data_IF_941608967786
#
_entry.id   IF_941608967786
#
_cell.length_a   1.000
_cell.length_b   1.000
_cell.length_c   1.000
_cell.angle_alpha   90.00
_cell.angle_beta   90.00
_cell.angle_gamma   90.00
#
_symmetry.space_group_name_H-M   'P 1'
#
loop_
_entity.id
_entity.type
_entity.pdbx_description
1 polymer ?
#
# COMPACT_ATOMS: atom_id res chain seq x y z
N UNK A 1 6.76 9.90 -1.65
CA UNK A 1 5.94 8.88 -1.02
C UNK A 1 5.97 7.57 -0.87
N UNK A 2 6.37 6.80 0.32
CA UNK A 2 5.94 5.86 0.49
C UNK A 2 4.98 4.63 1.07
N UNK A 3 4.69 3.88 -0.11
CA UNK A 3 3.60 3.13 0.21
C UNK A 3 3.88 1.41 0.57
N UNK A 4 3.56 1.07 1.71
CA UNK A 4 3.99 -0.15 2.17
C UNK A 4 2.90 -1.06 2.11
N UNK A 5 2.41 -2.28 1.75
CA UNK A 5 1.93 -3.45 1.21
C UNK A 5 2.41 -4.62 2.55
N UNK A 6 1.85 -4.35 3.31
CA UNK A 6 1.76 -5.62 4.63
C UNK A 6 1.30 -7.11 4.16
N UNK A 7 1.93 -8.07 4.01
CA UNK A 7 1.43 -9.31 3.59
C UNK A 7 2.75 -10.46 3.43
N UNK A 8 2.23 -12.10 3.77
CA UNK A 8 2.96 -12.50 3.67
C UNK A 8 3.65 -13.08 2.37
N UNK A 9 3.21 -12.24 1.17
CA UNK A 9 3.26 -13.22 0.04
C UNK A 9 1.25 -13.60 -0.46
N UNK A 10 0.68 -13.86 0.33
CA UNK A 10 -0.47 -14.41 0.11
C UNK A 10 -1.26 -14.17 -1.66
N UNK A 11 -1.98 -14.78 -2.36
CA UNK A 11 -2.61 -13.72 -3.09
C UNK A 11 -3.03 -12.69 -3.09
N UNK A 12 -3.88 -12.56 -1.91
CA UNK A 12 -4.49 -11.10 -1.66
C UNK A 12 -3.64 -10.28 -1.96
N UNK A 13 -2.35 -10.97 -0.98
CA UNK A 13 -1.32 -9.19 -0.98
C UNK A 13 -0.77 -8.97 -1.90
N UNK A 14 -0.34 -9.85 -3.10
CA UNK A 14 -0.07 -9.74 -4.18
C UNK A 14 -0.99 -8.92 -5.05
N UNK A 15 -2.53 -9.24 -4.82
CA UNK A 15 -3.34 -8.51 -6.04
C UNK A 15 -3.54 -6.86 -4.79
N UNK A 16 -3.27 -6.74 -4.00
CA UNK A 16 -3.27 -5.25 -3.18
C UNK A 16 -1.93 -4.82 -3.98
N UNK A 17 -0.71 -5.66 -3.74
CA UNK A 17 0.68 -4.60 -4.30
C UNK A 17 0.39 -3.91 -5.84
N UNK A 18 -0.47 -4.77 -6.52
CA UNK A 18 -0.25 -4.93 -8.11
C UNK A 18 -1.48 -3.04 -8.18
N UNK A 19 -2.78 -3.28 -7.78
CA UNK A 19 -3.21 -2.13 -7.41
C UNK A 19 -2.95 -1.19 -6.87
N UNK A 20 -2.11 -1.01 -6.19
CA UNK A 20 -0.89 0.43 -5.48
C UNK A 20 -0.42 0.43 -6.31
N UNK A 21 0.35 -0.50 -7.21
CA UNK A 21 1.13 0.11 -8.36
C UNK A 21 0.74 0.31 -9.54
N UNK A 22 -0.90 0.00 -9.98
CA UNK A 22 -1.60 0.51 -10.97
C UNK A 22 -1.91 2.31 -10.36
N UNK A 23 -2.41 1.92 -9.14
CA UNK A 23 -2.53 3.24 -8.91
C UNK A 23 -1.81 4.41 -8.91
N UNK A 24 -0.69 4.21 -8.59
CA UNK A 24 0.65 4.95 -8.76
C UNK A 24 0.81 5.66 -10.01
N UNK A 25 1.02 4.53 -10.78
CA UNK A 25 1.34 4.59 -12.70
C UNK A 25 -0.10 5.43 -13.35
N UNK A 26 -1.35 4.99 -12.65
CA UNK A 26 -2.37 5.97 -13.25
C UNK A 26 -2.78 7.36 -12.97
N UNK A 27 -1.77 8.01 -11.91
CA UNK A 27 -1.47 8.91 -11.38
C UNK A 27 -0.16 10.00 -12.00
N UNK A 28 0.10 9.41 -12.70
CA UNK A 28 1.39 9.41 -13.72
C UNK A 28 2.72 9.93 -13.08
N UNK A 29 2.82 9.28 -12.26
CA UNK A 29 3.77 9.00 -10.80
C UNK A 29 4.57 7.87 -11.28
N UNK A 30 6.14 7.99 -11.13
CA UNK A 30 7.07 7.17 -11.45
C UNK A 30 7.44 5.96 -10.33
N UNK A 31 7.09 4.45 -10.37
CA UNK A 31 7.23 4.08 -9.19
C UNK A 31 8.55 3.83 -8.94
N UNK A 32 9.46 4.05 -7.60
CA UNK A 32 11.00 4.12 -7.30
C UNK A 32 11.01 5.44 -7.07
N UNK A 33 10.40 6.11 -7.85
CA UNK A 33 10.69 7.46 -7.56
C UNK A 33 10.10 8.80 -6.89
N UNK A 34 9.11 8.72 -7.65
CA UNK A 34 7.89 9.75 -7.05
C UNK A 34 7.13 8.72 -5.77
N UNK A 35 6.78 7.83 -5.93
CA UNK A 35 6.70 7.08 -4.93
C UNK A 35 7.23 5.37 -5.27
N UNK A 36 7.22 4.72 -3.97
CA UNK A 36 7.91 3.53 -3.31
C UNK A 36 6.86 2.46 -3.26
N UNK A 37 6.69 1.52 -3.78
CA UNK A 37 5.55 0.52 -3.12
C UNK A 37 6.61 -0.96 -3.05
N UNK A 38 6.46 -1.02 -1.75
CA UNK A 38 7.15 -1.74 -1.19
C UNK A 38 6.52 -2.90 -0.02
N UNK A 39 6.55 -4.53 -0.06
CA UNK A 39 6.68 -5.17 0.81
C UNK A 39 6.94 -5.47 2.09
N UNK A 40 5.97 -5.92 2.97
CA UNK A 40 6.34 -6.09 4.41
C UNK A 40 6.20 -7.64 4.20
N UNK A 41 6.96 -8.57 4.74
CA UNK A 41 6.49 -9.59 4.40
C UNK A 41 7.02 -10.22 6.33
N UNK A 42 8.16 -9.65 6.88
CA UNK A 42 8.30 -9.83 8.18
C UNK A 42 7.50 -9.85 8.88
N UNK A 43 6.66 -11.04 10.10
CA UNK A 43 5.35 -10.69 11.17
C UNK A 43 5.60 -9.79 11.85
N UNK A 44 7.03 -9.51 12.65
CA UNK A 44 7.38 -8.59 13.47
C UNK A 44 7.32 -7.47 12.75
N UNK A 45 7.55 -7.03 11.99
CA UNK A 45 7.57 -5.60 11.03
C UNK A 45 5.93 -5.36 11.12
N UNK A 46 4.99 -6.31 10.67
CA UNK A 46 4.10 -5.56 10.64
C UNK A 46 3.46 -5.32 11.47
N UNK A 47 3.63 -6.20 12.75
CA UNK A 47 2.92 -6.28 14.08
C UNK A 47 3.09 -5.00 14.49
N UNK A 48 4.85 -4.71 14.18
CA UNK A 48 5.13 -3.03 14.64
C UNK A 48 4.52 -2.04 14.35
N UNK A 49 3.51 -2.10 12.51
CA UNK A 49 3.16 -1.34 12.41
C UNK A 49 1.69 -1.04 12.56
N UNK A 50 1.44 -2.16 13.35
CA UNK A 50 -0.12 -1.80 14.05
C UNK A 50 -1.09 -2.66 13.07
N UNK A 51 -0.60 -3.49 12.19
CA UNK A 51 -1.12 -4.16 11.27
C UNK A 51 -1.70 -5.46 12.32
N UNK A 52 -3.05 -6.27 12.22
CA UNK A 52 -3.42 -7.59 12.63
C UNK A 52 -3.75 -8.38 11.87
N UNK A 53 -4.54 -7.56 10.61
CA UNK A 53 -5.18 -8.74 9.12
C UNK A 53 -4.53 -8.04 8.24
N UNK A 54 -3.35 -9.18 7.41
CA UNK A 54 -3.30 -9.11 6.14
C UNK A 54 -4.37 -9.00 5.04
N UNK A 55 -4.17 -8.77 3.55
CA UNK A 55 -2.85 -7.78 3.47
C UNK A 55 -3.67 -6.12 3.80
N UNK A 56 -2.51 -5.61 4.31
CA UNK A 56 -2.84 -3.91 4.63
C UNK A 56 -1.96 -2.94 3.79
N UNK A 57 -2.61 -1.55 3.78
CA UNK A 57 -1.26 -0.59 2.97
C UNK A 57 -1.47 0.60 3.84
N UNK A 58 -0.32 1.06 4.06
CA UNK A 58 0.34 1.99 4.84
C UNK A 58 0.98 2.62 3.64
N UNK A 59 -0.11 4.36 3.64
CA UNK A 59 0.87 5.60 2.99
C UNK A 59 1.34 6.22 3.92
N UNK A 60 2.90 7.11 3.58
CA UNK A 60 3.49 7.91 4.88
C UNK A 60 3.35 7.68 6.19
N UNK A 61 3.50 6.48 6.00
CA UNK A 61 2.84 5.64 7.70
C UNK A 61 1.62 5.71 8.11
N UNK A 62 1.01 6.24 7.38
CA UNK A 62 -0.73 5.82 7.88
C UNK A 62 -1.33 5.30 7.02
N UNK A 63 -1.92 3.93 7.78
CA UNK A 63 -2.61 2.67 7.53
C UNK A 63 -3.59 3.09 6.95
N UNK A 64 -4.46 2.79 5.70
CA UNK A 64 -5.47 3.53 4.85
C UNK A 64 -6.41 2.21 4.92
N UNK A 65 -5.62 1.10 5.01
CA UNK A 65 -6.38 -0.29 4.63
C UNK A 65 -6.19 -1.56 4.88
N UNK A 66 -6.90 -2.54 6.06
CA UNK A 66 -6.19 -3.31 6.05
C UNK A 66 -7.61 -4.30 6.11
N UNK A 67 -7.49 -6.01 6.06
CA UNK A 67 -8.24 -6.83 6.22
C UNK A 67 -8.64 -7.17 5.02
N UNK A 68 -8.64 -6.15 4.09
CA UNK A 68 -9.25 -6.34 2.26
C UNK A 68 -8.13 -6.06 1.48
N UNK A 69 -8.99 -6.24 0.22
CA UNK A 69 -7.74 -6.02 -0.86
C UNK A 69 -8.40 -4.45 -1.28
N UNK A 70 -7.75 -3.37 -1.69
CA UNK A 70 -8.41 -2.51 -1.58
C UNK A 70 -8.56 -1.82 -3.57
N UNK A 71 -8.80 -1.40 -4.26
CA UNK A 71 -9.12 -1.36 -5.99
C UNK A 71 -8.07 -0.53 -5.90
N UNK A 72 -7.97 -0.37 -7.01
CA UNK A 72 -6.84 0.83 -7.47
C UNK A 72 -7.49 2.34 -7.26
N UNK A 73 -8.90 2.60 -7.62
CA UNK A 73 -9.39 3.67 -7.03
C UNK A 73 -9.26 4.26 -6.23
N UNK A 74 -9.56 3.39 -5.03
CA UNK A 74 -9.83 3.47 -3.86
C UNK A 74 -7.77 4.10 -3.26
N UNK A 75 -6.86 3.43 -3.98
CA UNK A 75 -5.73 3.69 -3.90
C UNK A 75 -5.19 4.82 -4.00
N UNK A 76 -5.63 5.18 -5.68
CA UNK A 76 -5.82 6.57 -6.07
C UNK A 76 -5.93 7.69 -5.34
N UNK A 77 -7.38 7.31 -4.73
CA UNK A 77 -7.90 8.66 -3.61
C UNK A 77 -7.20 8.69 -2.62
N UNK A 78 -6.70 7.93 -1.60
CA UNK A 78 -5.54 7.41 -1.07
C UNK A 78 -4.43 8.69 -1.27
N UNK A 79 -3.40 8.62 -2.18
CA UNK A 79 -2.54 8.87 -2.69
C UNK A 79 -2.93 10.66 -3.20
N UNK A 80 -3.85 10.54 -3.22
CA UNK A 80 -3.99 12.21 -3.54
C UNK A 80 -4.37 13.02 -2.57
N UNK A 81 -5.00 12.63 -1.43
CA UNK A 81 -5.42 12.67 -0.13
C UNK A 81 -4.18 13.10 0.66
N UNK A 82 -2.99 12.05 0.38
CA UNK A 82 -1.70 12.32 1.06
C UNK A 82 -0.81 13.47 0.21
N UNK A 83 -0.91 13.70 -1.10
CA UNK A 83 -0.22 14.61 -1.74
C UNK A 83 -0.43 15.99 -1.33
N UNK A 84 -2.21 16.37 -1.19
CA UNK A 84 -2.52 17.59 -0.87
C UNK A 84 -2.10 17.97 0.51
N UNK A 85 -1.10 17.23 1.67
CA UNK A 85 -0.56 17.69 2.63
C UNK A 85 1.11 17.98 2.74
#
# INVERSE_FOLDING_TARGET
MIIEVCGMGCPRCQATEKNAIQAVKELGMKVGEDAMVTEIKDVKQISARGVIITPAVIIDGVKVCEGRIPSTQEVKKWIEERKQH
#
